data_IF_223384338387
#
_entry.id   IF_223384338387
#
_cell.length_a   1.000
_cell.length_b   1.000
_cell.length_c   1.000
_cell.angle_alpha   90.00
_cell.angle_beta   90.00
_cell.angle_gamma   90.00
#
_symmetry.space_group_name_H-M   'P 1'
#
loop_
_entity.id
_entity.type
_entity.pdbx_description
1 polymer ?
#
# COMPACT_ATOMS: atom_id res chain seq x y z
N UNK A 1 13.85 -13.06 9.28
CA UNK A 1 12.59 -11.86 8.90
C UNK A 1 12.33 -11.69 7.48
N UNK A 2 13.05 -12.28 6.17
CA UNK A 2 12.56 -12.82 5.14
C UNK A 2 11.69 -13.45 4.79
N UNK A 3 11.28 -14.20 5.45
CA UNK A 3 10.37 -16.11 5.05
C UNK A 3 9.03 -15.11 5.91
N UNK A 4 8.42 -14.27 6.72
CA UNK A 4 7.14 -14.19 7.36
C UNK A 4 6.59 -12.95 6.58
N UNK A 5 6.98 -11.53 5.88
CA UNK A 5 6.65 -11.16 4.94
C UNK A 5 6.23 -11.70 3.85
N UNK A 6 7.09 -12.72 3.36
CA UNK A 6 6.41 -13.28 1.73
C UNK A 6 5.52 -14.38 2.35
N UNK A 7 5.46 -15.19 3.36
CA UNK A 7 4.08 -15.49 4.06
C UNK A 7 2.96 -14.40 4.36
N UNK A 8 3.17 -13.29 5.04
CA UNK A 8 2.22 -12.19 4.68
C UNK A 8 1.56 -11.91 3.98
N UNK A 9 2.46 -11.78 2.44
CA UNK A 9 1.88 -11.35 1.45
C UNK A 9 1.10 -12.64 0.50
N UNK A 10 1.84 -13.70 0.92
CA UNK A 10 0.19 -14.79 0.77
C UNK A 10 -0.95 -14.61 1.29
N UNK A 11 -0.92 -14.36 2.33
CA UNK A 11 -1.98 -14.39 2.99
C UNK A 11 -3.22 -13.06 3.32
N UNK A 12 -2.75 -12.01 2.50
CA UNK A 12 -3.49 -11.03 1.85
C UNK A 12 -3.75 -11.05 0.43
N UNK A 13 -2.93 -11.92 -0.34
CA UNK A 13 -2.98 -12.24 -1.55
C UNK A 13 -4.88 -13.00 -1.53
N UNK A 14 -4.57 -14.08 -0.31
CA UNK A 14 -5.87 -15.18 -0.28
C UNK A 14 -7.03 -14.07 -0.26
N UNK A 15 -6.70 -13.53 1.21
CA UNK A 15 -7.94 -12.47 1.65
C UNK A 15 -8.50 -11.86 0.42
N UNK A 16 -7.77 -11.02 0.07
CA UNK A 16 -7.63 -10.21 -1.21
C UNK A 16 -8.75 -11.08 -2.37
N UNK A 17 -8.47 -12.48 -2.63
CA UNK A 17 -9.35 -13.15 -3.42
C UNK A 17 -10.89 -13.29 -2.94
N UNK A 18 -10.58 -13.90 -1.95
CA UNK A 18 -11.59 -14.71 -1.09
C UNK A 18 -12.91 -12.98 -1.15
N UNK A 19 -12.34 -12.03 -0.84
CA UNK A 19 -13.41 -10.95 -0.85
C UNK A 19 -13.70 -10.58 -2.29
N UNK A 20 -12.74 -10.81 -3.50
CA UNK A 20 -13.03 -10.92 -5.05
C UNK A 20 -14.38 -11.78 -5.36
N UNK A 21 -14.27 -12.65 -4.65
CA UNK A 21 -15.07 -13.91 -5.02
C UNK A 21 -16.88 -13.37 -4.59
N UNK A 22 -16.38 -12.62 -3.30
CA UNK A 22 -18.00 -12.50 -2.73
C UNK A 22 -18.65 -11.33 -3.47
N UNK A 23 -17.51 -10.36 -3.95
CA UNK A 23 -18.57 -9.48 -5.03
C UNK A 23 -18.54 -9.58 -6.51
N UNK A 24 -17.91 -10.77 -6.80
CA UNK A 24 -18.03 -11.16 -8.53
C UNK A 24 -18.93 -11.37 -8.95
N UNK A 25 -20.54 -11.83 -9.21
CA UNK A 25 -21.38 -11.61 -9.50
C UNK A 25 -22.23 -10.38 -9.82
N UNK A 26 -21.73 -10.02 -8.30
CA UNK A 26 -22.49 -8.12 -8.36
C UNK A 26 -21.64 -7.26 -9.26
N UNK A 27 -20.34 -7.65 -9.18
CA UNK A 27 -19.68 -6.36 -10.35
C UNK A 27 -19.92 -7.05 -11.50
N UNK A 28 -20.34 -8.21 -11.72
CA UNK A 28 -20.47 -8.48 -13.08
C UNK A 28 -21.55 -8.24 -14.07
N UNK A 29 -22.61 -7.59 -13.30
CA UNK A 29 -23.72 -7.23 -13.46
C UNK A 29 -23.94 -5.90 -13.69
N UNK A 30 -23.24 -5.21 -12.94
CA UNK A 30 -22.72 -3.80 -12.82
C UNK A 30 -22.05 -3.13 -14.20
N UNK A 31 -23.02 -2.37 -14.77
CA UNK A 31 -22.92 -1.73 -16.14
C UNK A 31 -21.72 -0.56 -15.89
N UNK A 32 -21.99 -0.12 -14.73
CA UNK A 32 -21.18 1.45 -14.24
C UNK A 32 -20.07 1.31 -13.79
N UNK A 33 -18.84 1.96 -14.26
CA UNK A 33 -17.44 1.61 -14.28
C UNK A 33 -17.06 1.76 -12.60
N UNK A 34 -18.07 3.42 -12.48
CA UNK A 34 -16.91 3.99 -11.36
C UNK A 34 -17.86 3.03 -10.27
N UNK A 35 -19.58 2.60 -9.93
CA UNK A 35 -19.51 1.28 -9.07
C UNK A 35 -18.75 0.60 -9.07
N UNK A 36 -18.44 -0.24 -10.29
CA UNK A 36 -17.51 -1.33 -10.18
C UNK A 36 -16.34 -1.51 -9.07
N UNK A 37 -15.71 0.29 -9.53
CA UNK A 37 -14.12 0.63 -9.25
C UNK A 37 -14.47 0.52 -7.40
N UNK A 38 -15.64 1.26 -7.18
CA UNK A 38 -16.04 1.62 -5.73
C UNK A 38 -16.29 0.42 -4.59
N UNK A 39 -16.96 -0.50 -5.61
CA UNK A 39 -17.32 -1.65 -5.29
C UNK A 39 -15.78 -2.59 -4.39
N UNK A 40 -15.29 -2.41 -6.06
CA UNK A 40 -13.32 -3.15 -5.75
C UNK A 40 -13.09 -2.43 -4.66
N UNK A 41 -12.86 -1.08 -4.43
CA UNK A 41 -11.42 -0.43 -3.71
C UNK A 41 -11.86 -0.19 -2.30
N UNK A 42 -13.67 -0.67 -1.95
CA UNK A 42 -14.01 -0.49 -0.47
C UNK A 42 -13.60 -2.08 0.15
N UNK A 43 -13.64 -3.07 -0.41
CA UNK A 43 -14.03 -4.45 -0.24
C UNK A 43 -12.58 -5.42 -0.41
N UNK A 44 -11.90 -5.03 -2.04
CA UNK A 44 -10.72 -5.86 -2.36
C UNK A 44 -9.58 -5.40 -1.53
N UNK A 45 -9.77 -4.27 -2.37
CA UNK A 45 -8.35 -3.14 -2.08
C UNK A 45 -7.95 -3.29 -0.36
N UNK A 46 -8.81 -2.78 0.84
CA UNK A 46 -8.55 -2.92 1.92
C UNK A 46 -7.94 -4.38 2.49
N UNK A 47 -8.34 -5.52 2.22
CA UNK A 47 -8.12 -6.91 2.35
C UNK A 47 -6.73 -7.22 1.68
N UNK A 48 -6.61 -6.78 0.47
CA UNK A 48 -4.92 -6.59 0.18
C UNK A 48 -4.05 -6.06 0.91
N UNK A 49 -4.26 -4.48 0.95
CA UNK A 49 -3.26 -3.80 1.80
C UNK A 49 -3.52 -3.92 3.02
N UNK A 50 -4.37 -4.55 3.86
CA UNK A 50 -4.32 -4.23 5.36
C UNK A 50 -2.84 -4.81 6.16
N UNK A 51 -2.59 -4.06 7.19
CA UNK A 51 -1.13 -4.07 7.76
C UNK A 51 -0.12 -3.20 7.40
N UNK A 52 0.07 -3.13 5.95
CA UNK A 52 1.08 -2.69 4.79
C UNK A 52 1.60 -1.14 5.57
N UNK A 53 0.68 -0.68 5.97
CA UNK A 53 1.14 0.58 6.80
C UNK A 53 2.41 0.29 7.37
N UNK A 54 2.67 -0.46 8.38
CA UNK A 54 3.15 -1.24 9.18
C UNK A 54 4.76 -1.89 8.73
N UNK A 55 4.55 -1.93 7.20
CA UNK A 55 6.03 -2.96 6.26
C UNK A 55 6.85 -1.91 6.18
N UNK A 56 8.23 -2.20 6.11
CA UNK A 56 9.21 -1.41 5.37
C UNK A 56 9.03 -0.96 4.10
N UNK A 57 9.51 -0.32 2.94
CA UNK A 57 9.48 -0.27 1.97
C UNK A 57 10.68 -0.99 1.06
N UNK A 58 10.11 -1.86 0.46
CA UNK A 58 11.04 -2.84 -0.32
C UNK A 58 10.04 -2.79 -1.66
N UNK A 59 11.12 -2.86 -2.53
CA UNK A 59 10.44 -2.85 -4.24
C UNK A 59 9.88 -4.65 -4.36
N UNK A 60 10.32 -5.48 -3.91
CA UNK A 60 10.04 -6.58 -4.18
C UNK A 60 8.57 -6.80 -3.52
N UNK A 61 8.05 -6.34 -2.29
CA UNK A 61 6.76 -5.80 -2.38
C UNK A 61 5.72 -5.52 -2.81
N UNK A 62 6.02 -4.05 -3.49
CA UNK A 62 5.66 -3.36 -4.40
C UNK A 62 5.35 -4.00 -5.65
N UNK A 63 6.30 -4.70 -5.85
CA UNK A 63 6.47 -5.66 -7.05
C UNK A 63 5.17 -6.95 -7.03
N UNK A 64 5.56 -7.43 -5.90
CA UNK A 64 4.42 -8.32 -5.44
C UNK A 64 3.03 -7.84 -5.48
N UNK A 65 2.95 -6.69 -4.59
CA UNK A 65 1.03 -6.29 -4.66
C UNK A 65 0.59 -5.99 -5.84
N UNK A 66 1.42 -5.11 -6.88
CA UNK A 66 0.78 -4.98 -8.53
C UNK A 66 0.86 -6.01 -8.80
N UNK A 67 1.32 -7.05 -8.81
CA UNK A 67 0.95 -8.64 -9.62
C UNK A 67 -0.01 -9.27 -8.91
N UNK A 68 -0.42 -9.44 -7.77
CA UNK A 68 -1.79 -9.97 -7.04
C UNK A 68 -2.82 -8.98 -7.59
N UNK A 69 -2.77 -7.36 -7.77
CA UNK A 69 -3.78 -6.68 -8.01
C UNK A 69 -4.02 -6.76 -9.40
N UNK A 70 -3.11 -6.87 -10.44
CA UNK A 70 -3.30 -7.13 -11.59
C UNK A 70 -4.11 -7.86 -12.01
N UNK A 71 -4.00 -9.27 -11.30
CA UNK A 71 -4.75 -10.68 -11.49
C UNK A 71 -5.84 -10.08 -11.12
N UNK A 72 -6.61 -9.41 -10.12
CA UNK A 72 -7.37 -8.79 -9.36
C UNK A 72 -8.55 -8.21 -10.29
N UNK A 73 -7.63 -7.38 -10.97
CA UNK A 73 -8.39 -6.44 -11.79
C UNK A 73 -8.58 -6.76 -13.40
N UNK A 74 -8.03 -7.73 -13.99
CA UNK A 74 -8.48 -9.10 -15.07
C UNK A 74 -9.67 -9.82 -14.81
N UNK A 75 -9.76 -9.68 -13.11
CA UNK A 75 -11.16 -10.55 -13.04
C UNK A 75 -11.85 -9.64 -13.32
N UNK A 76 -11.84 -8.64 -12.30
CA UNK A 76 -13.20 -7.49 -12.34
C UNK A 76 -13.50 -6.99 -13.61
N UNK A 77 -12.61 -7.27 -14.98
CA UNK A 77 -12.88 -6.57 -16.44
C UNK A 77 -13.42 -7.94 -16.64
N UNK A 78 -13.67 -9.16 -16.16
CA UNK A 78 -14.10 -10.36 -16.81
C UNK A 78 -13.24 -11.22 -18.18
N UNK A 79 -12.08 -10.50 -17.96
CA UNK A 79 -10.68 -10.73 -19.22
C UNK A 79 -9.38 -11.74 -18.57
N UNK A 80 -8.70 -12.43 -19.20
CA UNK A 80 -7.63 -12.86 -18.66
C UNK A 80 -6.13 -12.76 -19.40
N UNK A 81 -5.19 -13.69 -19.43
CA UNK A 81 -3.68 -12.81 -20.05
C UNK A 81 -4.10 -13.28 -21.54
N UNK A 82 -4.78 -14.26 -21.53
CA UNK A 82 -4.62 -14.41 -23.10
C UNK A 82 -6.07 -13.49 -23.88
N UNK A 83 -6.79 -13.32 -23.43
CA UNK A 83 -7.70 -12.47 -23.92
C UNK A 83 -7.30 -10.58 -24.02
N UNK A 84 -6.81 -10.76 -22.97
CA UNK A 84 -5.85 -9.23 -23.07
C UNK A 84 -4.50 -9.13 -23.93
N UNK A 85 -4.07 -10.14 -24.12
CA UNK A 85 -2.81 -9.95 -25.30
C UNK A 85 -3.24 -10.09 -26.60
N UNK A 86 -4.93 -10.77 -26.89
CA UNK A 86 -5.13 -11.47 -28.28
C UNK A 86 -5.71 -9.72 -28.42
N UNK A 87 -6.20 -9.39 -27.64
CA UNK A 87 -6.79 -7.90 -28.26
C UNK A 87 -5.93 -6.59 -27.80
N UNK A 88 -4.90 -7.29 -27.76
CA UNK A 88 -3.54 -5.85 -27.59
C UNK A 88 -3.63 -4.75 -26.48
N UNK A 89 -4.01 -5.30 -25.63
CA UNK A 89 -4.67 -4.13 -24.23
C UNK A 89 -3.22 -4.38 -23.38
N UNK A 90 -2.96 -3.22 -23.34
CA UNK A 90 -1.90 -2.45 -22.23
C UNK A 90 -2.32 -3.14 -21.04
N UNK A 91 -1.55 -3.15 -19.97
CA UNK A 91 -2.04 -2.56 -18.33
C UNK A 91 -2.62 -0.90 -18.26
N UNK A 92 -1.51 -0.61 -18.80
CA UNK A 92 -2.24 1.17 -18.81
C UNK A 92 -3.50 0.97 -19.16
N UNK A 93 -4.02 0.46 -20.16
CA UNK A 93 -5.38 0.52 -20.66
C UNK A 93 -6.81 -0.22 -19.87
N UNK A 94 -5.67 -1.13 -18.96
CA UNK A 94 -6.61 -2.04 -17.90
C UNK A 94 -6.92 -1.23 -17.30
N UNK A 95 -6.36 0.13 -16.22
CA UNK A 95 -6.30 0.95 -15.33
C UNK A 95 -7.29 2.05 -15.61
N UNK A 96 -7.15 2.12 -17.08
CA UNK A 96 -7.76 3.27 -17.48
C UNK A 96 -9.80 2.63 -17.81
N UNK A 97 -9.88 1.54 -18.17
CA UNK A 97 -11.21 0.76 -17.93
C UNK A 97 -11.58 1.03 -16.81
N UNK A 98 -10.90 0.07 -16.00
CA UNK A 98 -11.00 -0.22 -14.52
C UNK A 98 -11.13 0.90 -13.14
N UNK A 99 -10.82 1.91 -13.55
CA UNK A 99 -10.56 2.68 -12.84
C UNK A 99 -10.58 2.67 -10.94
N UNK A 100 -9.65 1.17 -10.75
CA UNK A 100 -9.90 1.41 -9.76
C UNK A 100 -8.52 1.98 -9.23
N UNK A 101 -8.07 1.99 -7.72
CA UNK A 101 -7.02 3.07 -7.19
C UNK A 101 -5.58 2.06 -7.58
N UNK A 102 -4.81 2.67 -7.69
CA UNK A 102 -3.13 1.78 -7.63
C UNK A 102 -2.63 1.46 -5.71
N UNK A 103 -3.22 0.29 -5.60
CA UNK A 103 -2.62 -0.10 -4.49
C UNK A 103 -1.42 0.51 -3.80
N UNK A 104 -0.46 0.77 -4.65
CA UNK A 104 0.89 0.96 -4.09
C UNK A 104 0.40 2.79 -3.50
N UNK A 105 0.07 3.73 -4.14
CA UNK A 105 -0.81 4.82 -3.83
C UNK A 105 -1.77 4.40 -2.41
N UNK A 106 -2.59 3.45 -2.56
CA UNK A 106 -2.97 3.16 -0.83
C UNK A 106 -2.70 2.64 0.22
N UNK A 107 -1.31 2.38 -0.32
CA UNK A 107 -0.32 1.66 0.86
C UNK A 107 0.51 2.75 1.73
N UNK A 108 1.34 3.73 0.44
CA UNK A 108 1.69 4.59 0.60
C UNK A 108 0.91 5.66 2.12
N UNK A 109 -0.14 5.81 1.26
CA UNK A 109 -1.35 6.90 2.05
C UNK A 109 -1.45 6.54 3.08
N UNK A 110 -1.91 4.92 3.68
CA UNK A 110 -2.03 4.32 4.54
C UNK A 110 -1.49 4.53 5.67
N UNK A 111 0.17 4.05 5.34
CA UNK A 111 1.37 4.28 6.04
C UNK A 111 1.49 5.81 6.12
N UNK A 112 1.38 6.95 5.52
CA UNK A 112 1.71 8.39 5.66
C UNK A 112 -0.20 8.40 7.21
N UNK A 113 -1.15 8.17 6.75
CA UNK A 113 -2.07 8.08 8.16
C UNK A 113 -1.61 7.95 9.12
N UNK A 114 -1.03 6.03 9.41
CA UNK A 114 -0.21 5.83 10.35
C UNK A 114 0.46 6.18 11.03
N UNK A 115 1.01 6.96 10.22
CA UNK A 115 2.38 8.07 10.99
C UNK A 115 2.51 8.71 11.50
N UNK A 116 1.40 9.88 11.09
CA UNK A 116 0.59 10.69 11.53
C UNK A 116 0.36 10.48 13.25
N UNK A 117 -0.85 9.37 12.53
CA UNK A 117 -1.41 8.89 13.78
C UNK A 117 0.07 8.76 15.17
N UNK A 118 0.70 7.81 15.13
CA UNK A 118 1.37 7.83 16.28
C UNK A 118 2.11 8.69 16.70
N UNK A 119 2.37 9.82 15.65
CA UNK A 119 3.34 10.60 16.17
C UNK A 119 2.65 11.91 17.14
N UNK A 120 1.25 11.64 16.61
CA UNK A 120 0.27 12.57 18.15
C UNK A 120 -0.42 11.99 19.15
N UNK A 121 -0.59 10.71 19.14
CA UNK A 121 -0.92 10.12 20.71
C UNK A 121 0.53 10.31 21.09
N UNK A 122 -0.51 10.27 22.35
CA UNK A 122 0.11 10.81 24.01
C UNK A 122 0.13 9.64 25.09
N UNK A 123 -0.33 8.76 25.23
CA UNK A 123 -0.69 6.92 25.76
C UNK A 123 0.65 6.90 25.98
N UNK A 124 2.39 7.26 25.72
CA UNK A 124 3.28 6.23 25.42
C UNK A 124 3.44 4.94 25.51
N UNK A 125 2.18 4.76 24.87
CA UNK A 125 2.30 3.06 24.06
C UNK A 125 4.07 2.56 23.40
N UNK A 126 4.16 1.37 23.76
CA UNK A 126 5.51 0.57 22.72
C UNK A 126 5.03 0.67 21.62
N UNK A 127 4.10 1.12 20.87
CA UNK A 127 3.85 1.59 19.51
C UNK A 127 4.99 3.05 18.76
N UNK A 128 4.35 3.83 19.44
CA UNK A 128 5.07 4.76 19.63
C UNK A 128 6.79 4.52 19.68
N UNK A 129 6.97 4.33 21.13
CA UNK A 129 8.53 4.01 21.63
C UNK A 129 9.63 3.34 20.42
N UNK A 130 8.77 2.46 19.95
CA UNK A 130 9.25 1.17 19.14
C UNK A 130 9.74 1.54 17.80
N UNK A 131 8.41 2.64 17.29
CA UNK A 131 8.77 3.15 15.77
C UNK A 131 9.75 4.47 15.59
N UNK A 132 9.55 5.24 16.70
CA UNK A 132 10.45 5.82 16.90
C UNK A 132 12.17 5.85 17.05
N UNK A 133 12.30 4.77 17.87
CA UNK A 133 13.21 4.06 18.39
C UNK A 133 14.70 4.01 17.54
N UNK A 134 15.52 5.20 17.59
CA UNK A 134 16.81 5.35 17.04
C UNK A 134 18.07 4.74 18.07
N UNK A 135 18.47 3.67 18.02
CA UNK A 135 19.77 3.46 18.81
C UNK A 135 20.53 4.27 18.24
N UNK A 136 21.58 5.30 19.56
CA UNK A 136 22.20 6.24 19.76
C UNK A 136 24.02 5.57 19.73
N UNK A 137 24.09 4.46 20.03
CA UNK A 137 25.13 3.64 20.51
C UNK A 137 25.50 2.33 19.90
N UNK A 138 25.02 2.25 18.52
CA UNK A 138 24.88 1.51 17.45
C UNK A 138 25.27 1.95 16.06
N UNK A 139 26.31 1.84 15.71
CA UNK A 139 26.55 2.23 14.16
C UNK A 139 25.97 0.87 13.34
N UNK A 140 25.46 1.79 12.47
CA UNK A 140 24.86 0.74 11.05
C UNK A 140 26.11 0.34 10.66
N UNK A 141 25.89 -1.26 9.99
CA UNK A 141 27.31 -2.34 9.28
C UNK A 141 27.70 -1.26 8.51
N UNK A 142 28.83 -2.03 7.61
CA UNK A 142 29.25 -1.18 6.77
C UNK A 142 28.77 -1.79 5.47
N UNK A 143 28.38 -1.09 4.19
CA UNK A 143 27.73 -1.57 2.91
C UNK A 143 26.28 -1.17 2.65
N UNK A 144 25.32 -1.89 2.46
CA UNK A 144 23.88 -1.74 2.52
C UNK A 144 23.04 -2.51 3.41
N UNK A 145 22.68 -1.66 4.67
CA UNK A 145 21.86 -1.61 5.64
C UNK A 145 20.43 -1.83 5.41
N UNK A 146 19.70 -2.69 6.06
CA UNK A 146 18.75 -3.14 5.84
C UNK A 146 17.79 -1.79 6.10
N UNK A 147 16.57 -1.70 5.27
CA UNK A 147 16.00 -0.20 5.01
C UNK A 147 14.88 -0.47 6.32
N UNK A 148 14.64 0.73 6.70
CA UNK A 148 14.00 0.78 8.00
C UNK A 148 12.57 1.63 7.83
N UNK A 149 11.79 0.99 8.47
CA UNK A 149 10.09 1.94 8.35
C UNK A 149 10.20 3.29 8.04
N UNK A 150 10.93 3.80 8.66
CA UNK A 150 10.91 5.56 9.03
C UNK A 150 11.78 6.23 7.40
N UNK A 151 12.48 5.13 6.39
CA UNK A 151 13.74 5.44 5.55
C UNK A 151 12.63 5.64 4.30
N UNK A 152 11.06 5.11 3.96
CA UNK A 152 10.54 5.96 3.02
C UNK A 152 10.18 7.52 3.65
N UNK A 153 9.96 7.92 4.54
CA UNK A 153 9.56 9.33 5.13
C UNK A 153 11.11 9.91 5.17
N UNK A 154 12.22 9.66 5.29
CA UNK A 154 13.16 10.39 5.46
C UNK A 154 13.68 10.92 4.08
N UNK A 155 13.30 9.80 3.57
CA UNK A 155 13.94 9.97 2.04
C UNK A 155 12.73 10.75 0.91
N UNK A 156 11.22 10.79 1.70
CA UNK A 156 10.50 12.01 0.92
C UNK A 156 10.74 13.57 1.22
N UNK A 157 11.10 13.67 2.75
CA UNK A 157 11.45 14.79 3.14
C UNK A 157 13.17 15.30 3.23
N UNK A 158 14.00 14.13 2.15
CA UNK A 158 15.15 14.35 2.41
C UNK A 158 15.44 16.29 1.68
N UNK A 159 14.52 17.01 0.53
CA UNK A 159 14.50 18.15 0.43
C UNK A 159 13.79 19.03 0.74
N UNK A 160 13.47 18.68 1.88
CA UNK A 160 11.85 19.75 2.70
C UNK A 160 13.09 20.16 3.79
N UNK A 161 12.82 21.32 4.09
CA UNK A 161 13.31 21.80 5.57
C UNK A 161 12.91 21.04 6.79
N UNK A 162 11.89 20.93 6.19
CA UNK A 162 10.76 20.58 8.17
C UNK A 162 11.31 19.17 8.29
N UNK A 163 11.94 18.53 9.13
CA UNK A 163 11.85 17.32 9.54
C UNK A 163 10.35 16.59 9.79
N UNK A 164 10.41 15.58 8.96
CA UNK A 164 8.83 14.61 8.98
C UNK A 164 8.18 14.50 10.17
N UNK A 165 9.05 14.06 11.24
CA UNK A 165 8.36 13.42 12.56
C UNK A 165 7.79 15.12 13.11
N UNK A 166 8.45 16.55 13.02
CA UNK A 166 7.73 17.34 13.38
C UNK A 166 6.78 17.78 12.34
N UNK A 167 6.80 17.60 11.10
CA UNK A 167 5.61 17.79 10.01
C UNK A 167 4.33 16.77 10.68
N UNK A 168 4.31 15.48 10.78
CA UNK A 168 3.51 15.33 11.53
C UNK A 168 2.81 14.77 12.69
N UNK A 169 3.84 15.95 14.06
CA UNK A 169 2.84 16.42 15.01
C UNK A 169 1.51 17.12 14.75
N UNK A 170 1.65 18.20 13.45
CA UNK A 170 1.35 18.96 13.21
C UNK A 170 0.07 18.69 12.19
N UNK A 171 -1.42 18.51 12.50
CA UNK A 171 -2.35 17.29 11.68
C UNK A 171 -2.55 18.84 10.20
N UNK A 172 -2.17 19.76 10.31
CA UNK A 172 -3.04 20.65 9.33
C UNK A 172 -1.26 20.28 7.67
N UNK A 173 -0.48 20.48 8.40
CA UNK A 173 1.26 20.21 7.84
C UNK A 173 1.33 19.09 7.35
N UNK A 174 0.32 18.10 7.92
CA UNK A 174 0.78 16.35 7.75
C UNK A 174 -0.14 16.39 6.95
N UNK A 175 -1.16 16.90 6.60
CA UNK A 175 -2.08 16.55 5.42
C UNK A 175 -1.45 17.14 4.27
N UNK A 176 -0.69 18.13 4.24
CA UNK A 176 -0.03 18.84 2.91
C UNK A 176 0.67 17.92 2.32
N UNK A 177 1.67 17.15 3.64
CA UNK A 177 2.96 16.58 2.93
C UNK A 177 3.06 15.26 2.58
N UNK A 178 1.50 14.65 2.31
CA UNK A 178 1.26 13.56 2.14
C UNK A 178 1.23 12.78 0.78
N UNK A 179 1.41 11.03 0.10
CA UNK A 179 1.48 11.26 -1.20
C UNK A 179 0.34 11.89 -1.53
N UNK A 180 0.61 12.48 -3.10
CA UNK A 180 -0.51 12.89 -3.84
C UNK A 180 -1.14 11.48 -4.75
#
# INVERSE_FOLDING_TARGET
>A
MTNELKGEIGRRRKAAWAAMDTIRETTSQIKDRNLRAHLFDSTVLPALCYATETWTDNKNISISMRTIHRALERCLLGTNRWKQWKSGLTSEDLRKESEIKDPIQHMASAKHRWAGHVLRRTDDRWITRTTLWTPLNVKRPLGRPFTRWSDTFSRSFRQKETNWMRAARDRRVWSECGPH
#
